data_IF_733940043954
#
_entry.id   IF_733940043954
#
_cell.length_a   1.000
_cell.length_b   1.000
_cell.length_c   1.000
_cell.angle_alpha   90.00
_cell.angle_beta   90.00
_cell.angle_gamma   90.00
#
_symmetry.space_group_name_H-M   'P 1'
#
loop_
_entity.id
_entity.type
_entity.pdbx_description
1 polymer ?
#
# COMPACT_ATOMS: atom_id res chain seq x y z
N UNK A 1 21.67 -10.76 -20.63
CA UNK A 1 20.93 -10.06 -19.35
C UNK A 1 20.06 -8.94 -19.85
N UNK A 2 18.57 -9.42 -19.60
CA UNK A 2 17.58 -8.49 -20.08
C UNK A 2 17.65 -7.26 -18.58
N UNK A 3 17.55 -6.01 -19.00
CA UNK A 3 17.44 -5.31 -17.93
C UNK A 3 16.04 -5.61 -17.55
N UNK A 4 15.33 -6.20 -17.15
CA UNK A 4 13.99 -5.94 -16.51
C UNK A 4 13.77 -4.61 -15.93
N UNK A 5 13.16 -3.81 -16.63
CA UNK A 5 12.74 -2.45 -16.39
C UNK A 5 11.60 -2.30 -15.23
N UNK A 6 11.66 -2.04 -13.87
CA UNK A 6 10.65 -2.00 -13.13
C UNK A 6 9.49 -1.01 -13.46
N UNK A 7 9.47 -0.26 -14.40
CA UNK A 7 8.29 0.17 -15.16
C UNK A 7 8.45 -0.44 -16.54
N UNK A 8 7.19 -0.95 -17.12
CA UNK A 8 6.58 -0.81 -18.50
C UNK A 8 6.58 0.54 -18.68
N UNK A 9 6.36 1.31 -20.17
CA UNK A 9 5.82 2.38 -20.70
C UNK A 9 4.39 2.69 -20.57
N UNK A 10 3.87 1.90 -20.40
CA UNK A 10 2.15 1.55 -20.16
C UNK A 10 2.14 1.96 -18.36
N UNK A 11 3.02 2.09 -17.77
CA UNK A 11 2.93 1.88 -16.45
C UNK A 11 3.79 3.02 -15.92
N UNK A 12 4.32 3.78 -16.44
CA UNK A 12 5.15 5.52 -16.90
C UNK A 12 4.23 6.05 -16.79
N UNK A 13 3.38 5.60 -17.96
CA UNK A 13 2.17 6.87 -18.43
C UNK A 13 1.28 6.72 -17.11
N UNK A 14 0.81 5.52 -16.53
CA UNK A 14 -0.30 5.34 -15.02
C UNK A 14 -0.01 6.30 -14.26
N UNK A 15 1.70 5.91 -13.62
CA UNK A 15 2.19 6.43 -12.81
C UNK A 15 1.82 8.26 -12.58
N UNK A 16 1.92 8.87 -13.42
CA UNK A 16 2.29 10.45 -13.66
C UNK A 16 0.32 10.73 -13.98
N UNK A 17 -0.61 9.76 -14.39
CA UNK A 17 -2.25 10.08 -14.38
C UNK A 17 -2.25 10.26 -12.83
N UNK A 18 -2.09 8.65 -12.00
CA UNK A 18 -2.49 8.41 -10.09
C UNK A 18 -1.39 9.37 -9.72
N UNK A 19 -0.53 10.07 -9.98
CA UNK A 19 0.14 10.99 -8.86
C UNK A 19 -0.86 12.32 -9.17
N UNK A 20 -1.18 12.26 -10.02
CA UNK A 20 -1.99 13.94 -10.57
C UNK A 20 -3.57 13.94 -9.95
N UNK A 21 -3.79 12.71 -10.17
CA UNK A 21 -5.13 12.62 -8.97
C UNK A 21 -5.10 12.54 -7.97
N UNK A 22 -4.21 11.66 -7.30
CA UNK A 22 -3.86 11.74 -5.64
C UNK A 22 -3.81 13.22 -5.09
N UNK A 23 -2.51 14.05 -6.57
CA UNK A 23 -2.51 15.17 -5.34
C UNK A 23 -3.61 16.11 -5.69
N UNK A 24 -4.34 16.06 -6.22
CA UNK A 24 -5.58 16.94 -6.62
C UNK A 24 -6.94 16.64 -5.28
N UNK A 25 -7.10 15.25 -5.04
CA UNK A 25 -7.51 14.53 -4.43
C UNK A 25 -7.40 14.89 -2.95
N UNK A 26 -6.25 14.20 -2.72
CA UNK A 26 -5.64 14.48 -0.82
C UNK A 26 -6.04 15.97 -0.83
N UNK A 27 -5.87 17.59 -1.95
CA UNK A 27 -5.76 18.65 -1.49
C UNK A 27 -4.37 18.76 -0.70
N UNK A 28 -4.39 19.58 0.48
CA UNK A 28 -3.48 20.65 1.04
C UNK A 28 -3.43 19.55 2.14
N UNK A 29 -3.72 18.26 2.36
CA UNK A 29 -3.52 17.10 3.61
C UNK A 29 -2.25 16.90 3.67
N UNK A 30 -1.20 16.71 2.18
CA UNK A 30 -0.14 16.80 2.80
C UNK A 30 0.90 17.66 2.24
N UNK A 31 1.68 18.11 2.99
CA UNK A 31 2.75 19.43 2.58
C UNK A 31 3.59 18.63 1.85
N UNK A 32 4.00 19.69 0.85
CA UNK A 32 5.01 19.55 -0.03
C UNK A 32 6.24 19.06 0.14
N UNK A 33 6.90 19.18 1.08
CA UNK A 33 7.94 18.50 2.24
C UNK A 33 8.16 17.49 2.12
N UNK A 34 6.53 17.12 2.51
CA UNK A 34 6.21 15.39 3.16
C UNK A 34 6.15 14.88 1.95
N UNK A 35 5.53 15.03 0.45
CA UNK A 35 5.27 14.78 -0.77
C UNK A 35 6.82 14.53 -1.24
N UNK A 36 7.99 15.25 -0.88
CA UNK A 36 9.22 15.32 -1.41
C UNK A 36 9.92 14.01 -1.21
N UNK A 37 9.34 13.93 0.88
CA UNK A 37 10.16 12.56 1.38
C UNK A 37 9.47 11.57 1.06
N UNK A 38 8.28 11.38 0.76
CA UNK A 38 7.88 10.09 0.19
C UNK A 38 8.03 9.58 -0.94
N UNK A 39 8.56 10.69 -2.38
CA UNK A 39 8.92 10.10 -3.48
C UNK A 39 10.67 9.78 -3.15
N UNK A 40 11.21 11.06 -2.57
CA UNK A 40 12.75 10.24 -1.94
C UNK A 40 12.34 8.74 -1.27
N UNK A 41 11.85 8.02 -0.91
CA UNK A 41 11.59 6.80 0.04
C UNK A 41 11.06 5.99 -1.10
N UNK A 42 10.43 6.06 -1.97
CA UNK A 42 9.79 5.55 -3.10
C UNK A 42 10.95 5.19 -4.15
N UNK A 43 11.57 6.14 -4.80
CA UNK A 43 12.61 6.34 -5.58
C UNK A 43 13.93 5.16 -4.83
N UNK A 44 14.08 5.59 -4.31
CA UNK A 44 14.91 4.69 -3.08
C UNK A 44 14.87 3.02 -2.90
N UNK A 45 13.37 2.40 -2.45
CA UNK A 45 13.28 1.43 -2.69
C UNK A 45 13.03 0.79 -4.17
N UNK A 46 12.54 1.57 -5.43
CA UNK A 46 12.77 0.95 -6.27
C UNK A 46 13.96 0.75 -7.07
N UNK A 47 15.18 1.69 -6.82
CA UNK A 47 16.69 1.24 -7.01
C UNK A 47 17.32 0.49 -6.41
N UNK A 48 16.75 -0.16 -4.85
CA UNK A 48 17.45 -1.34 -4.57
C UNK A 48 16.86 -2.68 -5.42
N UNK A 49 15.71 -2.95 -5.63
CA UNK A 49 15.54 -3.74 -6.25
C UNK A 49 14.33 -4.67 -5.52
N UNK A 50 14.69 -4.16 -3.97
CA UNK A 50 13.66 -5.04 -3.15
C UNK A 50 12.34 -4.84 -3.10
N UNK A 51 11.42 -4.09 -3.94
CA UNK A 51 10.35 -3.77 -4.18
C UNK A 51 10.01 -5.10 -5.40
N UNK A 52 8.87 -5.59 -4.91
CA UNK A 52 8.60 -7.43 -6.08
C UNK A 52 6.82 -6.86 -6.59
N UNK A 53 6.94 -7.43 -7.56
CA UNK A 53 5.86 -7.49 -8.47
C UNK A 53 4.78 -8.39 -7.16
N UNK A 54 3.53 -8.81 -7.03
CA UNK A 54 2.89 -9.62 -6.32
C UNK A 54 2.47 -10.91 -7.50
N UNK A 55 1.47 -11.59 -6.85
CA UNK A 55 1.31 -13.49 -7.65
C UNK A 55 0.38 -12.98 -8.54
N UNK A 56 -0.23 -11.37 -9.32
CA UNK A 56 -0.64 -11.51 -10.38
C UNK A 56 0.20 -10.59 -11.06
N UNK A 57 1.66 -10.25 -11.00
CA UNK A 57 2.42 -9.34 -11.63
C UNK A 57 1.80 -7.62 -11.56
N UNK A 58 1.45 -7.16 -10.78
CA UNK A 58 0.92 -6.07 -10.42
C UNK A 58 1.88 -5.35 -9.90
N UNK A 59 2.87 -3.98 -10.17
CA UNK A 59 3.85 -3.24 -10.10
C UNK A 59 3.24 -2.72 -8.47
N UNK A 60 3.85 -2.56 -7.15
CA UNK A 60 3.34 -2.47 -6.06
C UNK A 60 3.65 -0.66 -5.64
N UNK A 61 4.36 -0.14 -6.73
CA UNK A 61 4.24 1.31 -6.44
C UNK A 61 2.64 1.97 -6.98
N UNK A 62 2.66 1.11 -8.50
CA UNK A 62 1.64 1.92 -9.30
C UNK A 62 0.17 1.04 -8.20
N UNK A 63 0.38 -0.24 -7.74
CA UNK A 63 -0.98 -0.27 -6.41
C UNK A 63 -1.00 0.28 -5.36
N UNK A 64 -0.20 0.69 -4.95
CA UNK A 64 0.11 1.47 -3.68
C UNK A 64 -0.71 2.94 -3.93
N UNK A 65 -0.28 3.37 -5.29
CA UNK A 65 -1.00 4.93 -5.62
C UNK A 65 -2.70 5.06 -6.11
N UNK A 66 -3.14 3.11 -6.70
CA UNK A 66 -4.24 3.39 -6.97
C UNK A 66 -5.47 2.97 -5.84
N UNK A 67 -4.44 2.19 -4.49
CA UNK A 67 -4.98 2.59 -3.34
C UNK A 67 -5.19 3.82 -2.60
N UNK A 68 -4.23 4.60 -2.46
CA UNK A 68 -4.21 5.70 -2.08
C UNK A 68 -5.17 6.67 -3.01
N UNK A 69 -5.95 6.68 -4.34
CA UNK A 69 -6.68 7.25 -4.96
C UNK A 69 -7.72 6.91 -4.45
N UNK A 70 -7.90 5.45 -4.34
CA UNK A 70 -9.09 5.07 -3.48
C UNK A 70 -9.33 5.51 -2.20
N UNK A 71 -8.83 5.66 -1.42
CA UNK A 71 -8.62 5.92 -0.10
C UNK A 71 -9.17 7.37 -0.25
N UNK A 72 -8.26 8.49 -1.15
CA UNK A 72 -8.75 9.98 -1.03
C UNK A 72 -9.55 9.97 -1.71
N UNK A 73 -10.64 9.69 -3.00
CA UNK A 73 -11.63 10.16 -3.49
C UNK A 73 -13.01 9.36 -3.11
N UNK A 74 -12.88 8.06 -2.43
CA UNK A 74 -13.78 7.39 -2.12
C UNK A 74 -14.14 7.22 -1.14
N UNK A 75 -13.44 7.32 0.44
CA UNK A 75 -13.23 6.87 1.69
C UNK A 75 -12.95 8.47 2.11
N UNK A 76 -12.22 9.46 1.63
CA UNK A 76 -12.00 11.19 1.63
C UNK A 76 -10.75 10.67 3.21
N UNK A 77 -10.30 9.51 2.90
CA UNK A 77 -9.07 9.40 3.40
C UNK A 77 -8.05 10.65 3.32
N UNK A 78 -7.22 11.15 4.46
CA UNK A 78 -6.29 12.32 4.30
C UNK A 78 -5.22 11.94 5.09
N UNK A 79 -4.03 12.97 4.42
CA UNK A 79 -2.70 12.88 5.47
C UNK A 79 -1.97 12.02 6.01
N UNK A 80 -2.26 11.17 7.29
CA UNK A 80 -1.23 10.43 7.50
C UNK A 80 -2.00 9.03 6.95
N UNK A 81 -2.96 8.27 6.62
CA UNK A 81 -3.73 7.02 6.18
C UNK A 81 -2.70 7.10 4.52
N UNK A 82 -2.74 8.21 3.63
CA UNK A 82 -2.66 8.57 2.54
C UNK A 82 -0.57 8.06 2.69
N UNK A 83 -0.18 8.81 3.37
CA UNK A 83 1.08 8.63 3.41
C UNK A 83 1.33 7.21 4.25
N UNK A 84 1.03 6.25 5.01
CA UNK A 84 1.28 5.06 5.31
C UNK A 84 0.70 4.20 3.83
N UNK A 85 -0.32 4.23 3.40
CA UNK A 85 -0.45 3.34 1.84
C UNK A 85 0.55 3.71 1.21
N UNK A 86 1.12 4.43 1.06
CA UNK A 86 1.84 4.80 0.03
C UNK A 86 3.51 3.98 0.48
N UNK A 87 4.24 3.92 1.49
CA UNK A 87 5.06 3.80 2.31
C UNK A 87 4.93 2.44 2.80
N UNK A 88 4.03 2.00 3.34
CA UNK A 88 3.60 0.74 4.09
C UNK A 88 4.88 -1.04 3.20
N UNK A 89 4.88 -0.22 1.80
CA UNK A 89 6.19 -1.68 1.05
C UNK A 89 7.58 -1.30 1.44
N UNK A 90 7.62 0.11 1.55
CA UNK A 90 8.64 0.49 2.06
C UNK A 90 9.81 0.16 3.14
N UNK A 91 8.58 -0.07 3.97
CA UNK A 91 9.17 -0.29 5.23
C UNK A 91 9.43 -1.95 5.02
N UNK A 92 8.17 -2.50 4.47
CA UNK A 92 8.19 -3.85 4.60
C UNK A 92 9.88 -4.70 3.92
N UNK A 93 9.93 -3.50 3.14
CA UNK A 93 11.13 -4.21 2.32
C UNK A 93 12.53 -3.46 2.95
N UNK A 94 12.55 -2.99 4.33
CA UNK A 94 13.85 -2.08 5.10
C UNK A 94 14.09 -1.20 4.72
N UNK A 95 13.53 -0.24 3.69
CA UNK A 95 14.48 1.30 3.25
C UNK A 95 14.02 1.96 4.05
N UNK A 96 12.98 1.96 4.84
CA UNK A 96 12.67 2.77 5.99
C UNK A 96 12.11 2.15 7.23
N UNK A 97 12.64 2.28 8.28
CA UNK A 97 12.61 1.86 9.63
C UNK A 97 11.43 2.67 10.41
N UNK A 98 10.66 1.50 11.05
CA UNK A 98 9.73 2.67 11.83
C UNK A 98 10.22 3.77 12.99
N UNK A 99 11.12 4.11 13.51
CA UNK A 99 12.03 5.36 13.81
C UNK A 99 11.79 6.19 12.96
N UNK A 100 12.41 6.27 11.70
CA UNK A 100 12.37 6.83 11.05
C UNK A 100 11.46 7.20 10.33
N UNK A 101 10.50 6.57 10.23
CA UNK A 101 8.89 6.91 10.12
C UNK A 101 8.08 7.93 11.15
N UNK A 102 8.65 7.49 12.10
CA UNK A 102 8.25 8.18 13.36
C UNK A 102 8.98 9.56 12.84
N UNK A 103 10.00 9.61 12.80
CA UNK A 103 10.57 10.70 13.20
C UNK A 103 10.68 11.82 12.13
N UNK A 104 10.11 11.23 11.04
CA UNK A 104 10.21 12.29 9.61
C UNK A 104 8.95 12.44 9.19
N UNK A 105 7.66 11.52 9.49
CA UNK A 105 6.43 11.46 9.08
C UNK A 105 5.23 11.43 10.21
N UNK A 106 5.93 11.39 11.84
CA UNK A 106 4.65 11.59 12.62
C UNK A 106 4.49 10.44 13.35
N UNK A 107 3.82 10.29 14.72
CA UNK A 107 3.42 8.74 15.25
C UNK A 107 2.35 8.64 14.78
N UNK A 108 1.61 8.99 14.16
CA UNK A 108 0.25 8.47 13.32
C UNK A 108 0.41 7.32 12.23
N UNK A 109 1.49 8.29 11.44
CA UNK A 109 2.24 7.22 10.16
C UNK A 109 2.59 5.85 10.55
N UNK A 110 3.60 6.31 11.63
CA UNK A 110 4.10 4.87 12.07
C UNK A 110 3.33 4.00 12.53
N UNK A 111 2.57 4.21 13.22
CA UNK A 111 1.47 3.45 14.13
C UNK A 111 0.69 2.76 12.99
N UNK A 112 0.23 3.86 12.04
CA UNK A 112 -0.50 2.78 11.08
C UNK A 112 0.32 1.88 10.20
N UNK A 113 1.49 2.35 10.12
CA UNK A 113 2.29 1.61 9.13
C UNK A 113 2.44 -0.07 9.84
N UNK A 114 2.94 0.30 11.13
CA UNK A 114 2.93 -0.67 11.97
C UNK A 114 2.00 -2.20 12.60
N UNK A 115 0.96 -1.27 12.30
CA UNK A 115 -0.61 -1.91 12.06
C UNK A 115 -0.55 -2.98 11.00
N UNK A 116 -0.08 -1.92 9.48
CA UNK A 116 -0.24 -2.94 8.49
C UNK A 116 0.43 -3.79 8.20
N UNK A 117 1.84 -3.78 8.58
CA UNK A 117 3.21 -4.74 8.16
C UNK A 117 2.84 -5.92 9.14
N UNK A 118 1.98 -5.53 10.75
CA UNK A 118 2.12 -7.11 11.70
C UNK A 118 0.62 -7.73 11.31
N UNK A 119 -0.83 -6.79 10.14
CA UNK A 119 -1.52 -7.45 9.82
C UNK A 119 -1.45 -8.88 8.89
N UNK A 120 -0.35 -8.38 7.63
CA UNK A 120 0.48 -8.92 6.76
C UNK A 120 0.91 -10.03 7.03
N UNK A 121 1.92 -9.92 8.26
CA UNK A 121 2.36 -11.35 8.80
C UNK A 121 1.59 -12.02 9.34
N UNK A 122 0.65 -11.51 9.90
CA UNK A 122 -0.10 -12.91 10.44
C UNK A 122 -1.36 -13.33 9.39
N UNK A 123 -1.63 -12.62 8.40
CA UNK A 123 -2.08 -13.82 7.25
C UNK A 123 -1.52 -14.51 6.33
N UNK A 124 0.21 -14.19 6.46
CA UNK A 124 0.67 -14.97 5.85
C UNK A 124 1.53 -16.29 6.53
N UNK A 125 1.25 -16.81 8.15
CA UNK A 125 0.88 -17.41 8.64
C UNK A 125 0.29 -18.55 8.66
N UNK A 126 -0.56 -18.83 7.96
CA UNK A 126 -1.57 -19.56 7.40
C UNK A 126 -2.97 -19.57 7.85
N UNK A 127 -4.08 -19.76 7.00
CA UNK A 127 -5.60 -19.83 7.43
C UNK A 127 -6.39 -20.84 8.68
N UNK A 128 -5.43 -21.13 9.14
CA UNK A 128 -5.62 -21.59 10.87
C UNK A 128 -5.42 -20.05 11.79
N UNK A 129 -6.91 -19.73 11.61
CA UNK A 129 -6.99 -18.44 12.50
C UNK A 129 -6.84 -18.82 13.66
N UNK A 130 -5.90 -18.96 14.49
CA UNK A 130 -5.97 -19.33 15.96
C UNK A 130 -6.48 -18.17 16.26
N UNK A 131 -7.24 -18.80 17.88
CA UNK A 131 -7.98 -17.42 18.85
C UNK A 131 -7.13 -16.30 19.31
N UNK A 132 -5.79 -16.57 19.03
CA UNK A 132 -4.75 -15.81 20.07
C UNK A 132 -4.20 -14.85 18.97
N UNK A 133 -3.88 -15.70 17.45
CA UNK A 133 -3.88 -14.61 16.19
C UNK A 133 -5.11 -13.35 15.80
N UNK A 134 -6.06 -14.11 15.97
CA UNK A 134 -7.12 -13.30 15.57
C UNK A 134 -7.24 -12.62 16.08
N UNK A 135 -7.46 -12.60 17.54
CA UNK A 135 -7.14 -11.63 18.92
C UNK A 135 -6.29 -10.14 18.33
N UNK A 136 -5.06 -10.77 18.16
CA UNK A 136 -4.21 -9.97 17.92
C UNK A 136 -4.18 -9.00 16.64
N UNK A 137 -5.48 -9.69 15.56
CA UNK A 137 -5.31 -8.69 14.33
C UNK A 137 -6.54 -8.13 14.92
N UNK A 138 -7.52 -8.25 15.41
CA UNK A 138 -8.59 -7.62 15.69
C UNK A 138 -7.99 -6.28 16.75
N UNK A 139 -7.08 -6.67 17.72
CA UNK A 139 -6.81 -5.82 18.47
C UNK A 139 -5.72 -4.66 17.49
N UNK A 140 -5.09 -4.98 16.63
CA UNK A 140 -4.74 -4.30 15.98
C UNK A 140 -5.49 -3.21 14.82
N UNK A 141 -6.64 -3.96 14.53
CA UNK A 141 -7.85 -2.95 13.71
C UNK A 141 -8.35 -1.52 14.94
N UNK A 142 -8.55 -2.30 16.57
CA UNK A 142 -8.94 -1.40 17.53
C UNK A 142 -8.32 -0.62 17.90
N UNK A 143 -6.87 -0.61 17.64
CA UNK A 143 -5.46 0.48 17.90
C UNK A 143 -6.07 1.95 16.70
N UNK A 144 -6.31 1.66 15.81
CA UNK A 144 -6.27 2.44 14.43
C UNK A 144 -7.24 1.96 13.53
N UNK A 145 -8.20 2.42 12.96
CA UNK A 145 -9.56 2.36 12.38
C UNK A 145 -8.67 2.57 10.92
N UNK A 146 -8.00 3.76 10.28
CA UNK A 146 -7.39 3.59 9.29
C UNK A 146 -6.71 2.50 8.59
N UNK A 147 -6.13 1.54 9.31
CA UNK A 147 -5.44 0.39 9.07
C UNK A 147 -6.36 -0.36 8.26
N UNK A 148 -7.27 -0.68 9.14
CA UNK A 148 -8.41 -1.38 8.16
C UNK A 148 -8.98 -0.63 6.96
N UNK A 149 -9.36 0.21 6.80
CA UNK A 149 -9.66 1.40 5.44
C UNK A 149 -8.80 1.26 4.27
N UNK A 150 -7.46 1.33 5.21
CA UNK A 150 -6.11 1.29 3.98
C UNK A 150 -6.41 -0.40 3.61
N UNK A 151 -6.94 -1.40 4.04
CA UNK A 151 -6.91 -2.81 4.03
C UNK A 151 -8.05 -3.14 2.89
N UNK A 152 -9.24 -2.63 3.29
CA UNK A 152 -10.71 -2.49 2.31
C UNK A 152 -10.32 -2.04 0.92
N UNK A 153 -9.57 -0.74 1.11
CA UNK A 153 -9.16 -0.19 -0.12
C UNK A 153 -8.02 -0.80 -1.40
N UNK A 154 -7.04 -1.38 -0.72
CA UNK A 154 -6.17 -2.52 -1.50
C UNK A 154 -7.11 -3.45 -1.85
N UNK A 155 -7.84 -3.78 -0.98
CA UNK A 155 -8.46 -5.50 -1.64
C UNK A 155 -9.53 -5.30 -2.63
N UNK A 156 -10.21 -3.63 -2.22
CA UNK A 156 -11.29 -3.03 -4.05
C UNK A 156 -10.51 -2.77 -4.92
N UNK A 157 -9.43 -2.33 -4.69
CA UNK A 157 -8.39 -1.94 -5.76
C UNK A 157 -7.90 -3.28 -6.56
N UNK A 158 -7.43 -4.14 -5.64
CA UNK A 158 -6.81 -5.41 -6.24
C UNK A 158 -8.20 -6.38 -7.26
N UNK A 159 -9.43 -6.60 -6.57
CA UNK A 159 -10.55 -7.15 -7.33
C UNK A 159 -11.55 -6.13 -8.43
N UNK A 160 -11.12 -4.86 -8.65
CA UNK A 160 -10.92 -4.27 -9.58
C UNK A 160 -9.82 -4.25 -11.12
N UNK A 161 -8.71 -4.45 -10.49
CA UNK A 161 -7.72 -4.56 -11.97
C UNK A 161 -8.17 -5.81 -12.42
N UNK A 162 -8.48 -7.24 -11.17
CA UNK A 162 -8.77 -8.85 -11.54
C UNK A 162 -9.81 -8.72 -12.38
N UNK A 163 -10.81 -8.14 -11.93
CA UNK A 163 -11.89 -8.04 -12.37
C UNK A 163 -12.17 -8.67 -13.87
N UNK A 164 -11.51 -8.00 -14.70
CA UNK A 164 -11.14 -8.34 -16.58
C UNK A 164 -10.15 -8.95 -16.76
N UNK A 165 -9.46 -9.82 -15.97
CA UNK A 165 -8.48 -10.93 -15.88
C UNK A 165 -8.74 -12.21 -16.64
N UNK A 166 -8.48 -12.48 -17.81
CA UNK A 166 -9.09 -13.55 -18.43
C UNK A 166 -8.62 -14.87 -17.40
N UNK A 167 -7.88 -14.77 -17.16
CA UNK A 167 -7.55 -15.57 -15.85
C UNK A 167 -8.89 -16.22 -14.57
N UNK A 168 -9.64 -17.34 -14.98
CA UNK A 168 -10.36 -17.30 -14.18
C UNK A 168 -10.03 -17.83 -12.44
N UNK A 169 -9.20 -18.43 -12.67
CA UNK A 169 -8.21 -19.19 -11.17
C UNK A 169 -8.04 -17.37 -10.63
N UNK A 170 -7.54 -16.59 -11.15
CA UNK A 170 -7.35 -15.77 -10.67
C UNK A 170 -8.07 -14.38 -9.75
N UNK A 171 -8.95 -14.85 -10.52
CA UNK A 171 -9.99 -13.87 -10.38
C UNK A 171 -11.35 -14.59 -9.08
N UNK A 172 -11.34 -16.27 -8.83
CA UNK A 172 -11.59 -16.93 -8.05
C UNK A 172 -10.95 -16.70 -6.72
N UNK A 173 -9.78 -16.62 -6.83
CA UNK A 173 -8.42 -16.17 -5.67
C UNK A 173 -8.86 -15.09 -5.24
N UNK A 174 -9.01 -14.45 -5.82
CA UNK A 174 -9.07 -12.63 -5.13
C UNK A 174 -10.54 -12.62 -4.57
N UNK A 175 -11.40 -12.97 -5.28
CA UNK A 175 -13.00 -13.34 -4.80
C UNK A 175 -12.90 -13.32 -3.61
N UNK A 176 -11.65 -15.04 -2.86
CA UNK A 176 -11.84 -16.09 -2.12
C UNK A 176 -11.30 -15.24 -1.06
N UNK A 177 -10.31 -14.18 -0.86
CA UNK A 177 -9.84 -13.60 -0.25
C UNK A 177 -10.25 -12.08 0.02
N UNK A 178 -11.37 -11.78 -0.60
CA UNK A 178 -11.89 -10.26 0.41
C UNK A 178 -13.68 -10.43 0.60
#
# INVERSE_FOLDING_TARGET
MEEFLFFTETEKAKLLILYRKLIFSAGDSIGKETIKKVKRYLFEAVSCHNLQRNGFGMNPVIRDLETAVVLSEEMNMKGAGLISALLSEVVKCNILSFESAHAEFGSDVAGIIKGLVKTSELYAKSAVIESENFRSLLLSFAEDMRVILIMIADRVNMMRQIKDSENEEDRLRVASEA
#
